data_IF_064586081966
#
_entry.id   IF_064586081966
#
_cell.length_a   1.000
_cell.length_b   1.000
_cell.length_c   1.000
_cell.angle_alpha   90.00
_cell.angle_beta   90.00
_cell.angle_gamma   90.00
#
_symmetry.space_group_name_H-M   'P 1'
#
loop_
_entity.id
_entity.type
_entity.pdbx_description
1 polymer ?
#
# COMPACT_ATOMS: atom_id res chain seq x y z
N UNK A 1 -30.42 9.06 -32.55
CA UNK A 1 -30.35 8.76 -31.67
C UNK A 1 -29.01 8.47 -31.55
N UNK A 2 -28.63 7.98 -31.57
CA UNK A 2 -28.10 7.60 -31.23
C UNK A 2 -26.51 8.07 -31.15
N UNK A 3 -26.63 9.15 -31.03
CA UNK A 3 -25.26 9.86 -31.53
C UNK A 3 -24.49 9.79 -29.96
N UNK A 4 -23.27 9.09 -29.78
CA UNK A 4 -23.05 9.17 -28.94
C UNK A 4 -21.83 10.17 -28.31
N UNK A 5 -22.21 11.18 -27.27
CA UNK A 5 -21.64 12.47 -27.40
C UNK A 5 -19.76 11.93 -26.68
N UNK A 6 -19.22 12.72 -27.48
CA UNK A 6 -18.04 12.34 -27.01
C UNK A 6 -16.98 13.11 -26.07
N UNK A 7 -17.14 12.40 -24.80
CA UNK A 7 -16.24 12.91 -24.06
C UNK A 7 -15.06 13.91 -23.81
N UNK A 8 -15.14 15.05 -23.28
CA UNK A 8 -14.10 15.72 -23.32
C UNK A 8 -12.89 15.98 -22.14
N UNK A 9 -12.13 16.71 -22.16
CA UNK A 9 -11.08 16.60 -21.56
C UNK A 9 -11.55 17.00 -20.26
N UNK A 10 -12.13 17.60 -19.25
CA UNK A 10 -12.95 17.37 -17.93
C UNK A 10 -13.73 16.51 -17.73
N UNK A 11 -14.43 15.35 -18.90
CA UNK A 11 -15.46 14.23 -18.62
C UNK A 11 -14.22 13.66 -17.96
N UNK A 12 -13.30 13.94 -18.46
CA UNK A 12 -12.14 12.47 -18.24
C UNK A 12 -11.24 12.71 -16.99
N UNK A 13 -10.85 14.22 -16.77
CA UNK A 13 -10.93 14.63 -15.41
C UNK A 13 -11.30 13.86 -14.42
N UNK A 14 -12.64 13.92 -14.44
CA UNK A 14 -13.62 13.47 -13.41
C UNK A 14 -13.66 12.19 -13.36
N UNK A 15 -13.20 11.37 -13.94
CA UNK A 15 -12.83 9.84 -14.39
C UNK A 15 -11.80 9.33 -13.69
N UNK A 16 -10.50 10.13 -13.86
CA UNK A 16 -9.30 9.98 -13.31
C UNK A 16 -9.19 10.28 -11.65
N UNK A 17 -9.80 11.69 -11.28
CA UNK A 17 -10.05 12.05 -10.03
C UNK A 17 -10.95 10.61 -9.34
N UNK A 18 -11.82 10.18 -9.77
CA UNK A 18 -12.52 8.76 -8.94
C UNK A 18 -11.69 7.75 -9.20
N UNK A 19 -10.32 7.42 -10.13
CA UNK A 19 -9.59 6.58 -10.29
C UNK A 19 -8.53 6.74 -8.96
N UNK A 20 -8.05 7.93 -8.99
CA UNK A 20 -7.00 8.10 -8.09
C UNK A 20 -7.56 8.31 -6.26
N UNK A 21 -8.92 8.54 -6.08
CA UNK A 21 -9.70 8.34 -4.72
C UNK A 21 -9.27 6.78 -4.73
N UNK A 22 -9.64 6.16 -5.40
CA UNK A 22 -9.42 4.59 -5.11
C UNK A 22 -8.15 4.31 -4.84
N UNK A 23 -7.06 4.86 -5.67
CA UNK A 23 -5.88 4.38 -5.57
C UNK A 23 -5.33 4.90 -4.05
N UNK A 24 -5.98 5.86 -3.65
CA UNK A 24 -5.82 6.21 -2.72
C UNK A 24 -6.05 5.79 -1.52
N UNK A 25 -7.13 4.88 -1.69
CA UNK A 25 -7.55 3.86 -0.33
C UNK A 25 -6.89 3.05 -0.46
N UNK A 26 -6.97 2.59 -1.98
CA UNK A 26 -5.47 0.48 -2.10
C UNK A 26 -4.26 0.97 -1.31
N UNK A 27 -3.97 1.74 -1.46
CA UNK A 27 -2.24 2.43 -1.25
C UNK A 27 -2.21 2.44 0.19
N UNK A 28 -2.96 2.77 0.94
CA UNK A 28 -3.16 2.85 2.31
C UNK A 28 -3.41 1.47 2.93
N UNK A 29 -4.36 1.39 2.21
CA UNK A 29 -4.68 -0.66 3.00
C UNK A 29 -3.85 -1.12 2.72
N UNK A 30 -2.98 -1.15 1.67
CA UNK A 30 -1.75 -1.57 1.65
C UNK A 30 -0.36 -1.81 2.57
N UNK A 31 -0.56 0.07 2.84
CA UNK A 31 0.83 0.04 3.60
C UNK A 31 -0.24 -0.34 4.92
N UNK A 32 -1.03 -0.70 5.32
CA UNK A 32 -1.43 -1.08 6.80
C UNK A 32 -1.30 -2.43 6.92
N UNK A 33 -1.51 -3.07 5.77
CA UNK A 33 -0.78 -4.65 5.50
C UNK A 33 0.40 -4.63 5.88
N UNK A 34 1.00 -3.79 5.70
CA UNK A 34 2.72 -3.65 5.56
C UNK A 34 3.67 -3.39 6.77
N UNK A 35 2.80 -2.63 7.52
CA UNK A 35 3.06 -2.20 9.34
C UNK A 35 2.37 -3.58 9.73
N UNK A 36 1.38 -4.18 9.87
CA UNK A 36 0.73 -5.70 10.24
C UNK A 36 2.13 -6.38 10.00
N UNK A 37 2.47 -6.84 8.80
CA UNK A 37 3.80 -7.47 8.52
C UNK A 37 4.89 -7.14 9.43
N UNK A 38 5.28 -6.00 9.20
CA UNK A 38 6.37 -5.03 10.27
C UNK A 38 5.98 -5.49 11.74
N UNK A 39 4.60 -5.86 12.02
CA UNK A 39 4.82 -6.12 13.80
C UNK A 39 5.25 -7.48 13.96
N UNK A 40 4.83 -8.10 12.49
CA UNK A 40 5.22 -10.04 13.40
C UNK A 40 6.72 -9.63 12.82
N UNK A 41 7.40 -9.21 11.57
CA UNK A 41 8.48 -9.17 11.85
C UNK A 41 9.23 -9.14 12.62
N UNK A 42 9.12 -8.24 13.43
CA UNK A 42 9.66 -7.31 14.45
C UNK A 42 9.65 -8.60 15.72
N UNK A 43 8.63 -9.20 15.92
CA UNK A 43 8.27 -10.26 17.01
C UNK A 43 8.96 -11.43 17.00
N UNK A 44 9.26 -11.49 15.78
CA UNK A 44 10.20 -13.00 15.22
C UNK A 44 11.81 -12.31 15.33
N UNK A 45 12.02 -11.07 15.30
CA UNK A 45 13.08 -11.00 14.65
C UNK A 45 13.67 -11.22 13.69
N UNK A 46 12.80 -10.70 12.29
CA UNK A 46 13.09 -10.82 11.22
C UNK A 46 13.25 -9.61 10.75
N UNK A 47 14.16 -9.79 9.09
CA UNK A 47 14.23 -8.31 8.65
C UNK A 47 13.24 -7.50 7.64
N UNK A 48 13.09 -6.66 7.87
CA UNK A 48 12.48 -5.96 6.72
C UNK A 48 12.41 -5.94 5.44
N UNK A 49 13.70 -6.12 5.39
CA UNK A 49 14.03 -5.69 3.78
C UNK A 49 14.03 -7.37 3.53
N UNK A 50 13.54 -7.52 2.46
CA UNK A 50 13.47 -8.88 1.88
C UNK A 50 13.49 -8.97 0.31
N UNK A 51 14.80 -8.73 -0.61
CA UNK A 51 14.82 -8.81 -1.60
C UNK A 51 13.97 -9.84 -2.58
N UNK A 52 14.03 -11.15 -2.37
CA UNK A 52 13.26 -11.80 -2.74
C UNK A 52 11.89 -11.65 -3.33
N UNK A 53 10.86 -10.94 -2.03
CA UNK A 53 9.65 -10.62 -1.99
C UNK A 53 9.68 -9.41 -2.86
N UNK A 54 10.48 -8.71 -2.58
CA UNK A 54 10.42 -7.28 -3.91
C UNK A 54 10.65 -7.89 -5.13
N UNK A 55 10.96 -8.90 -5.50
CA UNK A 55 11.76 -9.25 -7.06
C UNK A 55 10.25 -10.19 -7.36
N UNK A 56 9.81 -10.34 -6.58
CA UNK A 56 8.38 -11.40 -6.41
C UNK A 56 7.26 -10.17 -7.00
N UNK A 57 7.29 -9.61 -6.53
CA UNK A 57 5.84 -8.57 -6.26
C UNK A 57 6.43 -8.16 -7.84
N UNK A 58 7.25 -7.46 -8.28
CA UNK A 58 7.77 -6.97 -9.40
C UNK A 58 7.74 -7.50 -10.99
N UNK A 59 7.72 -8.58 -10.64
CA UNK A 59 8.02 -9.92 -11.73
C UNK A 59 6.45 -10.05 -11.75
N UNK A 60 5.83 -10.62 -10.93
CA UNK A 60 4.07 -10.85 -10.95
C UNK A 60 2.94 -9.46 -11.51
N UNK A 61 3.36 -8.24 -10.88
CA UNK A 61 3.04 -7.27 -11.23
C UNK A 61 3.54 -6.69 -13.04
N UNK A 62 4.24 -7.12 -12.95
CA UNK A 62 4.96 -6.88 -14.83
C UNK A 62 4.32 -7.67 -15.96
N UNK A 63 4.33 -9.00 -15.19
CA UNK A 63 3.46 -10.16 -16.14
C UNK A 63 1.97 -10.24 -16.00
N UNK A 64 0.86 -9.50 -15.32
CA UNK A 64 -0.47 -9.70 -14.88
C UNK A 64 -0.55 -8.12 -15.79
N UNK A 65 0.27 -7.15 -16.47
CA UNK A 65 0.23 -6.01 -16.88
C UNK A 65 -0.43 -5.82 -18.40
N UNK A 66 -1.52 -5.42 -18.73
CA UNK A 66 -2.12 -5.50 -19.76
C UNK A 66 -1.97 -4.23 -20.90
N UNK A 67 -1.50 -3.16 -19.97
CA UNK A 67 -1.27 -1.64 -20.77
C UNK A 67 -2.35 -0.79 -20.48
N UNK A 68 -2.71 0.22 -21.30
CA UNK A 68 -1.46 0.70 -21.75
C UNK A 68 -0.29 1.19 -20.99
N UNK A 69 0.02 0.98 -19.47
CA UNK A 69 1.30 1.37 -19.34
C UNK A 69 2.32 0.24 -19.87
N UNK A 70 3.47 0.57 -19.51
CA UNK A 70 4.95 -0.36 -19.90
C UNK A 70 4.91 -1.10 -19.02
N UNK A 71 5.69 -2.47 -19.33
CA UNK A 71 6.59 -2.85 -18.09
C UNK A 71 7.06 -2.30 -17.43
N UNK A 72 8.17 -1.77 -17.86
CA UNK A 72 8.77 -0.51 -17.27
C UNK A 72 8.18 0.29 -16.52
N UNK A 73 7.15 1.40 -16.76
CA UNK A 73 6.55 1.88 -15.97
C UNK A 73 5.87 1.58 -14.94
N UNK A 74 5.31 -0.12 -14.78
CA UNK A 74 4.67 -0.85 -13.71
C UNK A 74 5.82 -0.53 -13.15
N UNK A 75 6.72 -0.90 -13.16
CA UNK A 75 8.15 -1.40 -12.37
C UNK A 75 8.21 -0.06 -11.65
N UNK A 76 8.44 0.83 -12.20
CA UNK A 76 9.21 2.03 -11.94
C UNK A 76 8.20 2.49 -10.51
N UNK A 77 6.81 2.40 -10.77
CA UNK A 77 5.68 2.55 -9.77
C UNK A 77 5.95 1.65 -8.66
N UNK A 78 5.72 0.34 -8.77
CA UNK A 78 5.91 -0.19 -8.01
C UNK A 78 6.66 -0.39 -7.40
N UNK A 79 8.08 0.00 -7.67
CA UNK A 79 8.88 0.05 -6.82
C UNK A 79 9.11 1.29 -5.70
N UNK A 80 8.68 2.46 -6.51
CA UNK A 80 8.26 3.13 -5.12
C UNK A 80 7.06 2.90 -4.15
N UNK A 81 6.33 1.95 -4.69
CA UNK A 81 5.03 1.67 -3.69
C UNK A 81 5.64 0.87 -2.67
N UNK A 82 6.64 -0.28 -3.12
CA UNK A 82 7.72 -0.81 -2.39
C UNK A 82 8.56 -0.32 -1.24
N UNK A 83 8.99 0.48 -1.73
CA UNK A 83 10.14 1.56 -0.98
C UNK A 83 9.10 2.43 0.08
N UNK A 84 8.26 3.11 -0.15
CA UNK A 84 7.25 3.37 0.90
C UNK A 84 6.61 2.50 1.84
N UNK A 85 6.12 1.15 1.54
CA UNK A 85 5.77 0.26 2.37
C UNK A 85 6.98 -0.27 3.23
N UNK A 86 8.25 -0.25 2.89
CA UNK A 86 9.57 -0.88 3.28
C UNK A 86 9.78 0.49 5.00
N UNK A 87 9.67 1.74 4.56
CA UNK A 87 9.70 2.57 5.14
C UNK A 87 8.79 3.16 6.42
N UNK A 88 7.43 2.55 5.70
CA UNK A 88 6.47 3.07 6.71
C UNK A 88 6.82 1.42 8.03
N UNK A 89 6.82 0.79 7.22
CA UNK A 89 7.44 -0.46 8.51
C UNK A 89 8.48 -0.36 9.30
N UNK A 90 9.38 0.70 8.71
CA UNK A 90 10.50 0.66 9.81
C UNK A 90 10.02 2.15 10.55
N UNK A 91 9.52 2.96 9.88
CA UNK A 91 9.18 3.92 11.04
C UNK A 91 7.83 3.59 11.63
N UNK A 92 6.72 2.93 11.84
CA UNK A 92 5.75 2.51 12.69
C UNK A 92 6.22 1.72 13.63
N UNK A 93 7.67 0.40 13.18
CA UNK A 93 7.13 -0.56 13.75
C UNK A 93 8.52 -0.88 14.40
N UNK A 94 9.56 0.08 14.07
CA UNK A 94 10.87 -0.22 14.97
C UNK A 94 11.50 1.45 15.49
N UNK A 95 11.40 2.64 15.15
CA UNK A 95 11.44 4.00 15.32
C UNK A 95 10.36 4.29 16.75
N UNK A 96 9.94 3.12 17.37
CA UNK A 96 8.98 3.27 18.58
C UNK A 96 9.70 1.92 19.63
N UNK A 97 10.62 1.81 19.62
CA UNK A 97 11.27 0.71 20.07
C UNK A 97 10.47 0.10 21.66
N UNK A 98 9.76 -0.72 21.68
CA UNK A 98 9.38 -0.83 23.01
C UNK A 98 8.02 -0.80 23.17
N UNK A 99 7.51 0.39 22.01
CA UNK A 99 6.25 0.87 22.21
C UNK A 99 5.60 -0.06 21.10
N UNK A 100 5.53 -1.03 21.04
CA UNK A 100 4.26 -1.91 19.99
C UNK A 100 3.03 -2.11 20.14
N UNK A 101 2.51 -1.16 19.53
CA UNK A 101 0.79 -0.73 20.23
C UNK A 101 0.30 -2.36 19.95
N UNK A 102 0.51 -3.58 19.68
CA UNK A 102 -0.07 -4.83 19.67
C UNK A 102 0.05 -5.17 21.17
N UNK A 103 1.37 -4.76 21.57
CA UNK A 103 1.44 -5.21 23.02
C UNK A 103 0.75 -4.65 24.01
N UNK A 104 0.57 -3.53 23.97
CA UNK A 104 -0.08 -2.56 24.85
C UNK A 104 -1.74 -3.13 24.48
N UNK A 105 -2.31 -3.32 23.63
CA UNK A 105 -3.94 -3.38 23.03
C UNK A 105 -4.24 -4.66 23.33
N UNK A 106 -3.22 -5.97 24.40
CA UNK A 106 -3.89 -6.87 24.88
C UNK A 106 -4.47 -6.46 26.59
N UNK A 107 -3.76 -4.82 26.54
CA UNK A 107 -4.45 -4.09 27.64
C UNK A 107 -5.39 -3.35 27.09
N UNK A 108 -5.10 -2.44 26.04
CA UNK A 108 -6.14 -1.34 25.30
C UNK A 108 -6.93 -1.75 24.51
N UNK A 109 -6.53 -2.80 23.81
CA UNK A 109 -7.01 -3.15 22.89
C UNK A 109 -7.68 -1.56 22.14
N UNK A 110 -7.73 -1.78 21.09
CA UNK A 110 -7.56 -0.52 20.30
C UNK A 110 -7.99 -0.33 19.19
N UNK A 111 -8.01 -0.12 18.95
CA UNK A 111 -8.07 0.72 17.75
C UNK A 111 -8.30 0.76 16.84
N UNK A 112 -8.31 -0.15 16.64
CA UNK A 112 -8.31 0.46 15.33
C UNK A 112 -8.15 0.52 14.82
N UNK A 113 -8.22 -0.61 15.25
CA UNK A 113 -8.37 -0.57 13.79
C UNK A 113 -8.81 -0.64 13.34
N UNK A 114 -9.18 -0.39 14.36
CA UNK A 114 -8.99 -0.20 13.33
C UNK A 114 -9.22 0.28 12.87
N UNK A 115 -9.31 0.04 13.45
CA UNK A 115 -9.53 0.95 13.39
C UNK A 115 -9.15 1.46 12.39
N UNK A 116 -9.60 0.69 13.45
CA UNK A 116 -9.82 1.37 12.67
C UNK A 116 -9.43 2.06 13.03
N UNK A 117 -9.74 1.22 12.90
CA UNK A 117 -8.96 1.85 12.72
C UNK A 117 -9.60 2.85 12.52
N UNK A 118 -8.87 2.73 13.07
CA UNK A 118 -8.86 3.38 13.17
C UNK A 118 -8.68 4.18 12.94
N UNK A 119 -8.88 4.27 13.64
CA UNK A 119 -8.17 4.72 13.51
C UNK A 119 -7.85 5.00 13.08
N UNK A 120 -7.59 5.29 13.96
CA UNK A 120 -7.10 5.82 13.67
C UNK A 120 -7.12 5.80 13.42
#
# INVERSE_FOLDING_TARGET
MGQKRKLDVEDWRKKIDAIDDQLLVLLNERANCSIEIGWIKRARNLTIYVPEREIEILQRLSSANRGPLTKAAIRRLFERVIDESRSIERLVCHSNEGKNPRKRTDREKVVSSSPGRSKK
#
